data_IF_473125090735
#
_entry.id   IF_473125090735
#
_cell.length_a   1.000
_cell.length_b   1.000
_cell.length_c   1.000
_cell.angle_alpha   90.00
_cell.angle_beta   90.00
_cell.angle_gamma   90.00
#
_symmetry.space_group_name_H-M   'P 1'
#
loop_
_entity.id
_entity.type
_entity.pdbx_description
1 polymer ?
#
# COMPACT_ATOMS: atom_id res chain seq x y z
N UNK A 1 10.50 0.50 -49.57
CA UNK A 1 11.10 -0.02 -47.83
C UNK A 1 11.34 0.70 -47.02
N UNK A 2 10.58 1.99 -46.73
CA UNK A 2 10.77 2.91 -45.97
C UNK A 2 9.99 2.91 -44.73
N UNK A 3 8.16 2.78 -45.49
CA UNK A 3 7.63 2.68 -44.76
C UNK A 3 7.37 1.87 -43.38
N UNK A 4 8.18 0.67 -43.41
CA UNK A 4 8.04 -0.69 -42.53
C UNK A 4 8.82 -0.73 -41.40
N UNK A 5 9.83 0.21 -41.49
CA UNK A 5 11.07 0.30 -40.59
C UNK A 5 10.26 1.84 -39.25
N UNK A 6 9.40 2.52 -40.24
CA UNK A 6 8.56 3.72 -39.29
C UNK A 6 7.78 3.23 -38.35
N UNK A 7 6.26 1.98 -38.98
CA UNK A 7 5.56 1.53 -38.12
C UNK A 7 6.12 0.41 -37.04
N UNK A 8 7.54 -0.13 -36.76
CA UNK A 8 8.07 -1.10 -36.11
C UNK A 8 8.59 -0.09 -34.53
N UNK A 9 9.14 0.75 -35.46
CA UNK A 9 9.66 2.10 -34.32
C UNK A 9 8.83 3.03 -33.26
N UNK A 10 7.15 3.15 -33.92
CA UNK A 10 6.45 3.59 -33.57
C UNK A 10 5.64 2.45 -32.47
N UNK A 11 5.62 1.10 -32.86
CA UNK A 11 5.41 0.10 -32.27
C UNK A 11 6.02 -0.20 -30.91
N UNK A 12 7.57 0.21 -30.63
CA UNK A 12 8.08 0.05 -29.74
C UNK A 12 8.20 0.87 -29.12
N UNK A 13 7.25 2.55 -29.29
CA UNK A 13 7.64 3.58 -28.39
C UNK A 13 6.17 3.37 -27.52
N UNK A 14 5.05 2.98 -28.26
CA UNK A 14 3.87 2.54 -27.63
C UNK A 14 3.92 1.78 -26.36
N UNK A 15 4.86 0.63 -26.61
CA UNK A 15 4.77 -0.63 -25.89
C UNK A 15 5.66 -0.01 -24.70
N UNK A 16 6.18 0.79 -24.81
CA UNK A 16 7.20 1.24 -23.74
C UNK A 16 6.16 2.45 -22.86
N UNK A 17 5.73 3.02 -23.21
CA UNK A 17 4.60 3.85 -22.34
C UNK A 17 3.41 2.56 -21.49
N UNK A 18 3.32 1.70 -22.35
CA UNK A 18 2.18 0.77 -21.68
C UNK A 18 2.88 0.30 -20.65
N UNK A 19 4.11 -0.36 -20.94
CA UNK A 19 5.53 -0.41 -19.39
C UNK A 19 5.32 0.28 -18.17
N UNK A 20 5.66 1.88 -18.93
CA UNK A 20 5.89 2.75 -17.57
C UNK A 20 4.11 3.04 -16.90
N UNK A 21 3.53 2.87 -17.50
CA UNK A 21 1.88 3.46 -16.79
C UNK A 21 1.53 2.13 -16.19
N UNK A 22 1.96 0.60 -16.38
CA UNK A 22 1.84 -0.52 -15.63
C UNK A 22 2.45 -0.40 -14.15
N UNK A 23 4.21 0.27 -14.20
CA UNK A 23 4.82 0.22 -13.57
C UNK A 23 4.34 1.62 -12.84
N UNK A 24 3.74 2.81 -12.91
CA UNK A 24 2.91 4.05 -12.30
C UNK A 24 1.86 3.31 -11.20
N UNK A 25 1.14 2.73 -12.23
CA UNK A 25 0.14 2.01 -11.17
C UNK A 25 0.30 1.20 -10.11
N UNK A 26 1.26 0.28 -10.62
CA UNK A 26 2.19 -0.39 -9.36
C UNK A 26 2.13 0.35 -8.07
N UNK A 27 3.33 1.49 -8.63
CA UNK A 27 4.13 1.85 -7.88
C UNK A 27 2.64 2.82 -6.25
N UNK A 28 1.54 3.32 -7.53
CA UNK A 28 0.55 3.88 -6.50
C UNK A 28 0.15 3.15 -5.71
N UNK A 29 0.12 1.55 -5.84
CA UNK A 29 -0.89 0.71 -4.56
C UNK A 29 0.15 0.33 -3.81
N UNK A 30 1.57 0.36 -4.32
CA UNK A 30 2.79 0.41 -2.93
C UNK A 30 2.81 1.35 -2.27
N UNK A 31 2.49 2.49 -3.08
CA UNK A 31 2.79 3.52 -1.88
C UNK A 31 1.80 4.15 -0.72
N UNK A 32 0.41 3.50 -1.26
CA UNK A 32 -0.99 3.36 -0.45
C UNK A 32 -0.62 2.61 0.84
N UNK A 33 -0.32 1.34 0.10
CA UNK A 33 0.24 0.28 1.14
C UNK A 33 1.48 0.82 2.17
N UNK A 34 2.70 1.49 1.76
CA UNK A 34 3.58 2.12 2.82
C UNK A 34 2.75 3.03 3.68
N UNK A 35 2.26 4.38 3.17
CA UNK A 35 1.73 4.65 4.33
C UNK A 35 0.66 4.18 4.91
N UNK A 36 -0.34 3.13 4.83
CA UNK A 36 -0.85 2.99 5.65
C UNK A 36 -0.05 2.19 6.51
N UNK A 37 0.81 1.32 6.49
CA UNK A 37 1.61 0.14 7.20
C UNK A 37 2.47 1.74 8.61
N UNK A 38 2.91 2.58 7.40
CA UNK A 38 3.84 4.00 8.31
C UNK A 38 2.88 4.46 9.89
N UNK A 39 1.39 4.30 9.47
CA UNK A 39 0.60 5.18 10.33
C UNK A 39 0.09 3.65 11.48
N UNK A 40 -0.12 2.63 10.81
CA UNK A 40 -0.33 1.62 12.25
C UNK A 40 0.90 1.38 12.71
N UNK A 41 1.97 0.78 11.83
CA UNK A 41 3.33 0.62 12.91
C UNK A 41 4.92 1.85 12.32
N UNK A 42 5.10 2.56 13.37
CA UNK A 42 6.40 3.19 12.64
C UNK A 42 7.19 2.83 11.72
N UNK A 43 7.26 3.11 10.43
CA UNK A 43 8.58 2.51 9.85
C UNK A 43 10.32 2.41 10.75
N UNK A 44 11.03 1.92 10.24
CA UNK A 44 12.23 2.00 10.84
C UNK A 44 12.96 2.84 9.40
N UNK A 45 13.83 3.80 9.84
CA UNK A 45 14.75 4.75 8.80
C UNK A 45 14.96 4.05 7.87
N UNK A 46 15.86 2.73 8.18
CA UNK A 46 16.25 2.05 7.36
C UNK A 46 15.26 1.15 6.04
N UNK A 47 13.75 1.13 6.54
CA UNK A 47 12.66 0.78 5.54
C UNK A 47 12.55 2.01 4.37
N UNK A 48 12.51 3.44 5.78
CA UNK A 48 12.70 4.77 4.48
C UNK A 48 13.28 5.03 3.87
N UNK A 49 14.57 4.54 3.93
CA UNK A 49 15.58 5.23 3.14
C UNK A 49 15.49 3.62 1.54
N UNK A 50 15.07 2.26 2.03
CA UNK A 50 15.03 1.58 1.13
C UNK A 50 13.99 1.75 0.28
N UNK A 51 12.77 2.49 0.71
CA UNK A 51 11.69 2.53 -0.20
C UNK A 51 12.03 4.32 -0.57
N UNK A 52 12.55 4.76 -0.68
CA UNK A 52 13.02 5.68 -1.50
C UNK A 52 13.79 5.49 -2.57
N UNK A 53 14.91 4.64 -2.30
CA UNK A 53 15.77 4.13 -3.41
C UNK A 53 14.62 3.94 -4.02
N UNK A 54 13.97 2.41 -3.86
CA UNK A 54 13.31 1.92 -4.63
C UNK A 54 12.11 2.58 -5.51
N UNK A 55 11.10 4.25 -4.96
CA UNK A 55 11.13 5.11 -5.90
C UNK A 55 11.48 5.67 -6.81
N UNK A 56 13.23 5.90 -6.53
CA UNK A 56 13.85 6.40 -7.46
C UNK A 56 14.76 5.32 -8.60
N UNK A 57 14.35 4.65 -8.57
CA UNK A 57 14.89 3.56 -9.23
C UNK A 57 14.03 2.56 -10.17
N UNK A 58 12.53 2.05 -9.77
CA UNK A 58 11.42 1.85 -10.49
C UNK A 58 11.76 1.40 -11.64
N UNK A 59 12.10 2.52 -12.38
CA UNK A 59 11.15 2.82 -13.87
C UNK A 59 12.72 1.91 -14.51
N UNK A 60 14.28 1.72 -14.38
CA UNK A 60 14.78 0.69 -14.25
C UNK A 60 14.88 -0.92 -14.32
N UNK A 61 14.16 -1.25 -13.14
CA UNK A 61 13.38 -2.55 -13.09
C UNK A 61 12.96 -2.97 -14.04
N UNK A 62 13.43 -4.20 -14.61
CA UNK A 62 12.82 -5.31 -15.49
C UNK A 62 11.31 -5.32 -15.66
N UNK A 63 10.30 -5.62 -14.67
CA UNK A 63 9.37 -5.73 -14.64
C UNK A 63 8.63 -5.78 -13.16
N UNK A 64 7.62 -5.80 -13.02
CA UNK A 64 6.19 -5.19 -12.08
C UNK A 64 6.66 -6.11 -10.75
N UNK A 65 7.54 -7.31 -11.15
CA UNK A 65 7.47 -8.48 -10.19
C UNK A 65 8.86 -8.01 -9.22
N UNK A 66 10.05 -7.70 -10.03
CA UNK A 66 10.91 -7.19 -9.37
C UNK A 66 10.79 -6.03 -8.27
N UNK A 67 9.95 -4.91 -9.02
CA UNK A 67 9.27 -4.06 -7.91
C UNK A 67 8.87 -4.39 -6.79
N UNK A 68 7.61 -5.54 -6.90
CA UNK A 68 6.81 -6.27 -6.08
C UNK A 68 7.49 -6.88 -4.89
N UNK A 69 8.34 -7.60 -5.40
CA UNK A 69 9.47 -8.46 -4.39
C UNK A 69 10.60 -7.19 -3.91
N UNK A 70 11.03 -6.39 -4.29
CA UNK A 70 11.81 -5.65 -3.67
C UNK A 70 11.42 -4.26 -2.62
N UNK A 71 9.81 -4.38 -2.60
CA UNK A 71 9.23 -3.91 -1.88
C UNK A 71 8.90 -4.54 -0.80
N UNK A 72 8.12 -6.03 -0.84
CA UNK A 72 8.12 -6.99 -0.04
C UNK A 72 9.25 -7.35 1.32
N UNK A 73 10.49 -6.98 0.31
CA UNK A 73 11.86 -7.17 1.28
C UNK A 73 12.02 -5.99 2.16
N UNK A 74 10.97 -4.92 1.39
CA UNK A 74 11.53 -3.39 2.61
C UNK A 74 10.32 -3.79 3.66
N UNK A 75 9.23 -4.70 3.06
CA UNK A 75 7.92 -4.23 4.33
C UNK A 75 6.94 -5.50 3.50
N UNK A 76 7.21 -6.81 4.89
CA UNK A 76 6.99 -7.66 4.33
C UNK A 76 5.41 -7.94 4.52
N UNK A 77 4.75 -8.39 3.52
CA UNK A 77 3.23 -8.50 4.07
C UNK A 77 2.87 -9.32 5.27
N UNK A 78 1.92 -8.37 6.00
CA UNK A 78 1.64 -9.12 7.39
C UNK A 78 1.16 -10.28 7.47
N UNK A 79 1.86 -11.16 7.52
CA UNK A 79 1.50 -12.38 8.21
C UNK A 79 0.09 -12.52 9.09
N UNK A 80 -0.71 -12.85 8.01
CA UNK A 80 -2.01 -13.10 8.98
C UNK A 80 -1.50 -14.37 9.69
N UNK A 81 -1.50 -14.28 10.82
CA UNK A 81 -1.03 -15.16 11.56
C UNK A 81 -2.57 -16.26 11.75
N UNK A 82 -2.51 -17.14 11.07
CA UNK A 82 -3.58 -18.23 11.32
C UNK A 82 -3.03 -18.70 12.31
N UNK A 83 -3.82 -18.06 13.66
CA UNK A 83 -3.62 -19.35 14.88
C UNK A 83 -3.68 -20.60 14.47
N UNK A 84 -2.88 -21.53 14.35
CA UNK A 84 -2.92 -22.50 14.48
C UNK A 84 -2.85 -22.45 15.56
N UNK A 85 -3.75 -23.15 16.42
CA UNK A 85 -4.69 -23.46 18.10
C UNK A 85 -3.20 -24.32 19.39
N UNK A 86 -2.05 -24.22 18.82
CA UNK A 86 -1.64 -25.47 19.82
C UNK A 86 0.22 -24.55 20.11
N UNK A 87 0.41 -23.43 19.75
CA UNK A 87 1.61 -23.27 20.75
C UNK A 87 1.78 -22.30 21.26
N UNK A 88 1.59 -21.87 22.68
CA UNK A 88 1.49 -21.63 23.96
C UNK A 88 3.32 -21.41 24.09
N UNK A 89 3.64 -19.93 24.14
CA UNK A 89 5.11 -19.32 24.98
C UNK A 89 5.24 -18.08 24.14
N UNK A 90 4.65 -16.86 24.46
CA UNK A 90 5.33 -15.94 25.08
C UNK A 90 4.58 -14.56 26.22
N UNK A 91 4.87 -14.86 27.36
CA UNK A 91 4.36 -13.85 27.82
C UNK A 91 4.82 -12.54 27.87
N UNK A 92 4.09 -11.35 27.79
CA UNK A 92 4.78 -9.90 27.14
C UNK A 92 3.24 -9.30 27.85
N UNK A 93 3.07 -9.10 28.50
CA UNK A 93 2.03 -7.60 29.04
C UNK A 93 1.86 -6.59 28.00
N UNK A 94 0.35 -7.40 27.33
CA UNK A 94 -0.23 -6.16 27.13
C UNK A 94 -1.75 -5.72 28.26
N UNK A 95 -0.81 -5.19 28.98
CA UNK A 95 -1.53 -4.04 30.09
C UNK A 95 -1.66 -2.89 29.49
N UNK A 96 -2.29 -2.47 28.45
CA UNK A 96 -3.45 -0.98 29.22
C UNK A 96 -4.17 -0.37 28.05
N UNK A 97 -5.53 -0.35 28.21
CA UNK A 97 -6.19 0.78 27.57
C UNK A 97 -6.68 1.12 26.50
N UNK A 98 -7.25 0.07 26.10
CA UNK A 98 -9.02 0.45 25.04
C UNK A 98 -9.31 1.14 25.61
N UNK A 99 -9.51 2.51 26.49
CA UNK A 99 -10.55 3.30 26.75
C UNK A 99 -10.76 3.93 25.37
N UNK A 100 -12.00 3.48 24.45
CA UNK A 100 -12.91 4.08 23.30
C UNK A 100 -13.65 4.33 24.34
N UNK A 101 -13.45 6.04 24.58
CA UNK A 101 -14.65 7.30 24.71
C UNK A 101 -15.31 7.52 23.46
N UNK A 102 -15.76 6.18 23.63
CA UNK A 102 -16.94 7.11 22.29
C UNK A 102 -17.61 8.32 22.61
N UNK A 103 -16.50 8.93 22.48
CA UNK A 103 -17.13 10.98 22.13
C UNK A 103 -18.46 10.36 20.93
N UNK A 104 -19.29 10.75 20.89
CA UNK A 104 -20.35 11.11 19.87
C UNK A 104 -20.50 12.58 20.19
N UNK A 105 -19.76 13.20 18.76
CA UNK A 105 -20.18 14.35 18.56
C UNK A 105 -21.02 14.79 18.36
N UNK A 106 -22.43 15.41 18.98
CA UNK A 106 -23.79 15.89 18.82
C UNK A 106 -22.98 17.19 18.44
N UNK A 107 -23.40 17.00 17.10
CA UNK A 107 -23.37 18.93 16.62
C UNK A 107 -24.47 19.60 17.12
N UNK A 108 -24.41 20.58 17.73
CA UNK A 108 -25.23 21.39 18.17
C UNK A 108 -25.93 22.54 16.84
N UNK A 109 -27.09 21.95 16.39
CA UNK A 109 -28.03 22.58 15.43
C UNK A 109 -28.76 22.07 14.53
N UNK A 110 -29.27 20.45 14.56
CA UNK A 110 -29.95 19.65 14.28
C UNK A 110 -31.28 19.31 14.92
N UNK A 111 -32.20 20.22 14.98
CA UNK A 111 -33.62 20.17 15.21
C UNK A 111 -34.80 18.63 14.79
N UNK A 112 -34.79 17.82 15.88
CA UNK A 112 -36.02 17.11 15.80
C UNK A 112 -35.80 16.03 14.62
N UNK A 113 -35.18 14.71 14.46
CA UNK A 113 -35.78 13.42 14.19
C UNK A 113 -37.10 13.38 14.91
N UNK A 114 -38.29 13.32 13.97
CA UNK A 114 -39.38 12.59 14.71
C UNK A 114 -39.99 11.60 13.30
N UNK A 115 -39.23 10.31 13.72
CA UNK A 115 -40.10 9.22 12.79
C UNK A 115 -40.87 9.15 13.62
N UNK A 116 -42.06 8.99 12.95
CA UNK A 116 -43.58 8.24 13.27
C UNK A 116 -44.25 7.54 11.94
N UNK A 117 -44.39 6.52 11.54
CA UNK A 117 -45.45 5.71 10.65
C UNK A 117 -46.88 5.86 10.91
N UNK A 118 -47.48 6.25 9.67
CA UNK A 118 -48.82 5.43 9.66
C UNK A 118 -49.99 6.98 9.18
#
# INVERSE_FOLDING_TARGET
AMLRHSVQETSKMLTGFDDEITKGRLMHQLTSRYFTMQKQEKTTKRQDWDWKRLCEGYLALPDNMAIQKRFDAIIPPERRLVVDADDVCYEGEWKSRLHISRQTKQHPGDPGCLDTEV
#
